data_IF_759079650092
#
_entry.id   IF_759079650092
#
_cell.length_a   1.000
_cell.length_b   1.000
_cell.length_c   1.000
_cell.angle_alpha   90.00
_cell.angle_beta   90.00
_cell.angle_gamma   90.00
#
_symmetry.space_group_name_H-M   'P 1'
#
loop_
_entity.id
_entity.type
_entity.pdbx_description
1 polymer ?
#
# COMPACT_ATOMS: atom_id res chain seq x y z
N UNK A 1 -25.68 28.66 15.91
CA UNK A 1 -25.78 27.41 15.58
C UNK A 1 -24.44 26.79 15.92
N UNK A 2 -24.46 26.31 17.30
CA UNK A 2 -23.15 25.94 18.37
C UNK A 2 -22.50 24.64 17.75
N UNK A 3 -21.18 24.95 17.42
CA UNK A 3 -20.41 24.15 16.50
C UNK A 3 -19.40 23.86 18.08
N UNK A 4 -20.13 22.48 18.81
CA UNK A 4 -19.09 21.66 19.66
C UNK A 4 -17.34 21.41 18.94
N UNK A 5 -17.00 21.53 19.87
CA UNK A 5 -15.46 21.12 20.14
C UNK A 5 -15.14 19.87 19.31
N UNK A 6 -14.57 19.23 18.27
CA UNK A 6 -14.37 17.65 18.28
C UNK A 6 -13.25 17.40 19.15
N UNK A 7 -14.02 16.59 19.60
CA UNK A 7 -13.09 15.64 20.93
C UNK A 7 -11.59 15.02 20.40
N UNK A 8 -10.62 15.12 20.59
CA UNK A 8 -9.52 14.66 19.93
C UNK A 8 -9.74 13.12 20.16
N UNK A 9 -9.44 12.50 18.71
CA UNK A 9 -9.27 10.92 18.33
C UNK A 9 -8.39 10.42 19.36
N UNK A 10 -8.67 9.82 20.32
CA UNK A 10 -7.21 8.84 20.75
C UNK A 10 -6.84 7.65 19.58
N UNK A 11 -5.58 8.20 18.67
CA UNK A 11 -4.53 7.34 18.28
C UNK A 11 -4.45 6.39 19.21
N UNK A 12 -5.21 5.42 19.67
CA UNK A 12 -4.45 4.16 20.95
C UNK A 12 -3.99 3.39 19.73
N UNK A 13 -2.84 3.16 19.71
CA UNK A 13 -1.71 2.37 19.33
C UNK A 13 -2.90 0.86 19.45
N UNK A 14 -2.67 0.34 19.14
CA UNK A 14 -3.05 -1.06 19.52
C UNK A 14 -1.37 -1.75 19.96
N UNK A 15 -1.88 -2.48 21.15
CA UNK A 15 -0.69 -3.45 21.73
C UNK A 15 0.47 -4.30 20.29
N UNK A 16 -0.61 -4.42 19.54
CA UNK A 16 -0.01 -4.92 18.33
C UNK A 16 1.05 -3.66 17.62
N UNK A 17 0.48 -2.71 17.21
CA UNK A 17 1.40 -1.84 16.29
C UNK A 17 2.82 -1.56 16.77
N UNK A 18 2.42 -1.17 18.69
CA UNK A 18 4.18 -1.25 19.52
C UNK A 18 5.19 -2.31 18.88
N UNK A 19 4.53 -3.26 18.99
CA UNK A 19 5.12 -4.72 19.20
C UNK A 19 5.95 -4.49 17.18
N UNK A 20 4.90 -4.04 16.52
CA UNK A 20 5.73 -4.25 14.78
C UNK A 20 6.55 -3.07 14.77
N UNK A 21 5.96 -2.19 15.29
CA UNK A 21 7.02 -0.42 15.44
C UNK A 21 8.31 -1.17 15.91
N UNK A 22 8.27 -1.95 16.81
CA UNK A 22 9.71 -2.07 17.71
C UNK A 22 10.32 -3.26 16.61
N UNK A 23 10.06 -4.12 16.49
CA UNK A 23 10.40 -5.51 15.46
C UNK A 23 10.86 -4.31 14.51
N UNK A 24 10.37 -3.48 13.92
CA UNK A 24 10.84 -2.49 12.39
C UNK A 24 11.61 -1.82 12.71
N UNK A 25 11.77 -1.45 14.26
CA UNK A 25 13.50 -0.49 14.59
C UNK A 25 14.57 -0.97 14.82
N UNK A 26 14.20 -2.33 14.77
CA UNK A 26 15.25 -3.34 15.48
C UNK A 26 16.33 -3.29 13.81
N UNK A 27 15.92 -3.90 12.66
CA UNK A 27 15.68 -3.62 11.67
C UNK A 27 17.26 -2.55 11.27
N UNK A 28 18.38 -2.96 10.42
CA UNK A 28 18.85 -1.74 10.16
C UNK A 28 17.84 -0.63 8.72
N UNK A 29 18.18 0.56 8.75
CA UNK A 29 18.17 1.11 7.72
C UNK A 29 17.96 0.73 6.37
N UNK A 30 19.39 -0.09 5.88
CA UNK A 30 19.30 -1.11 4.64
C UNK A 30 18.29 -2.21 4.76
N UNK A 31 17.67 -2.66 5.22
CA UNK A 31 17.07 -3.96 6.00
C UNK A 31 15.40 -3.16 5.47
N UNK A 32 15.10 -2.27 6.41
CA UNK A 32 13.98 -2.07 6.13
C UNK A 32 13.56 -1.43 4.67
N UNK A 33 14.47 -1.13 3.94
CA UNK A 33 14.40 -0.37 2.80
C UNK A 33 14.37 -1.75 1.38
N UNK A 34 15.34 -2.74 1.49
CA UNK A 34 15.44 -3.69 1.26
C UNK A 34 14.21 -4.65 1.34
N UNK A 35 13.52 -4.66 2.22
CA UNK A 35 11.85 -5.64 2.55
C UNK A 35 10.87 -4.81 2.31
N UNK A 36 10.94 -3.35 2.08
CA UNK A 36 9.84 -3.05 1.36
C UNK A 36 10.06 -3.35 -0.32
N UNK A 37 11.01 -2.57 -0.59
CA UNK A 37 11.50 -2.86 -2.19
C UNK A 37 11.25 -4.09 -2.83
N UNK A 38 11.14 -5.52 -2.18
CA UNK A 38 10.68 -6.87 -1.96
C UNK A 38 9.46 -6.63 -2.11
N UNK A 39 8.84 -6.63 -1.21
CA UNK A 39 7.48 -6.61 -1.04
C UNK A 39 6.35 -5.89 -1.94
N UNK A 40 7.14 -4.85 -2.29
CA UNK A 40 6.89 -4.06 -3.67
C UNK A 40 6.82 -4.69 -4.90
N UNK A 41 8.02 -5.67 -4.66
CA UNK A 41 8.29 -5.88 -6.04
C UNK A 41 7.07 -7.48 -6.45
N UNK A 42 6.78 -8.21 -5.26
CA UNK A 42 5.77 -8.89 -5.00
C UNK A 42 4.34 -8.50 -5.20
N UNK A 43 4.13 -7.70 -5.22
CA UNK A 43 2.78 -6.90 -5.07
C UNK A 43 2.35 -6.20 -6.58
N UNK A 44 3.40 -5.75 -7.26
CA UNK A 44 3.59 -5.77 -9.01
C UNK A 44 3.74 -6.69 -9.59
N UNK A 45 4.48 -7.69 -9.03
CA UNK A 45 3.99 -9.37 -9.76
C UNK A 45 2.92 -9.72 -9.63
N UNK A 46 2.30 -9.80 -8.89
CA UNK A 46 1.06 -10.33 -8.66
C UNK A 46 0.12 -9.53 -9.65
N UNK A 47 -0.05 -7.85 -9.39
CA UNK A 47 -0.79 -7.45 -10.36
C UNK A 47 -0.59 -7.76 -11.89
N UNK A 48 0.73 -7.67 -12.45
CA UNK A 48 1.11 -7.97 -13.44
C UNK A 48 0.59 -9.42 -14.29
N UNK A 49 0.57 -10.18 -13.26
CA UNK A 49 0.50 -11.88 -13.41
C UNK A 49 -1.14 -11.89 -13.36
N UNK A 50 -1.73 -10.89 -12.69
CA UNK A 50 -3.34 -10.77 -13.24
C UNK A 50 -3.92 -10.24 -14.32
N UNK A 51 -3.41 -9.02 -14.57
CA UNK A 51 -3.62 -8.73 -15.61
C UNK A 51 -3.32 -9.25 -17.15
N UNK A 52 -1.92 -9.92 -17.29
CA UNK A 52 -1.82 -10.57 -18.42
C UNK A 52 -2.66 -11.82 -18.20
N UNK A 53 -3.44 -12.48 -17.36
CA UNK A 53 -4.43 -13.25 -17.35
C UNK A 53 -6.02 -12.91 -17.97
N UNK A 54 -6.10 -11.68 -17.19
CA UNK A 54 -7.53 -11.43 -17.31
C UNK A 54 -7.18 -10.43 -19.21
N UNK A 55 -6.44 -10.25 -19.72
CA UNK A 55 -6.21 -9.21 -20.69
C UNK A 55 -5.17 -10.00 -21.69
N UNK A 56 -5.34 -10.99 -22.15
CA UNK A 56 -4.12 -12.19 -22.94
C UNK A 56 -3.83 -11.61 -24.03
N UNK A 57 -4.83 -11.00 -24.83
CA UNK A 57 -4.97 -10.50 -26.06
C UNK A 57 -3.99 -8.36 -26.17
N UNK A 58 -3.85 -8.44 -24.85
CA UNK A 58 -3.32 -6.86 -24.86
C UNK A 58 -1.79 -6.79 -24.75
N UNK A 59 -1.38 -6.28 -25.53
CA UNK A 59 -0.13 -5.55 -25.58
C UNK A 59 0.71 -5.17 -24.42
N UNK A 60 2.12 -4.89 -24.40
CA UNK A 60 2.74 -4.83 -22.92
C UNK A 60 2.39 -3.07 -22.46
N UNK A 61 2.21 -2.06 -23.72
CA UNK A 61 1.98 -0.43 -23.20
C UNK A 61 0.48 -0.45 -22.87
N UNK A 62 -0.39 -1.24 -23.15
CA UNK A 62 -1.69 -1.27 -22.86
C UNK A 62 -1.91 -1.84 -21.37
N UNK A 63 -1.28 -2.93 -20.95
CA UNK A 63 -1.37 -3.68 -20.04
C UNK A 63 -0.18 -2.60 -18.86
N UNK A 64 0.60 -2.34 -19.66
CA UNK A 64 1.46 -0.93 -18.73
C UNK A 64 0.33 0.05 -18.49
N UNK A 65 -0.42 0.93 -18.95
CA UNK A 65 -1.35 1.74 -18.76
C UNK A 65 -2.55 1.21 -18.05
N UNK A 66 -2.62 0.36 -18.09
CA UNK A 66 -3.99 -1.11 -17.08
C UNK A 66 -3.21 -0.71 -15.46
N UNK A 67 -2.01 -1.10 -15.59
CA UNK A 67 -0.94 -1.39 -14.67
C UNK A 67 -1.19 0.18 -13.29
N UNK A 68 -1.10 1.35 -14.22
CA UNK A 68 -1.12 2.41 -13.53
C UNK A 68 -2.25 2.48 -13.01
N UNK A 69 -3.73 2.48 -13.81
CA UNK A 69 -4.97 2.66 -13.07
C UNK A 69 -4.93 2.19 -12.11
N UNK A 70 -4.33 0.61 -12.39
CA UNK A 70 -4.93 -0.30 -10.67
C UNK A 70 -3.94 0.30 -9.52
N UNK A 71 -2.95 0.97 -9.73
CA UNK A 71 -1.85 1.78 -8.77
C UNK A 71 -2.68 2.80 -8.09
N UNK A 72 -3.15 3.65 -8.93
CA UNK A 72 -3.71 5.08 -8.69
C UNK A 72 -4.95 4.93 -8.30
N UNK A 73 -6.07 3.32 -8.65
CA UNK A 73 -6.56 3.30 -7.51
C UNK A 73 -6.73 2.57 -5.86
N UNK A 74 -5.91 1.92 -5.97
CA UNK A 74 -5.46 1.66 -4.63
C UNK A 74 -4.80 2.56 -4.01
N UNK A 75 -3.95 3.56 -4.06
CA UNK A 75 -4.09 5.00 -3.78
C UNK A 75 -5.39 5.76 -3.22
N UNK A 76 -5.85 5.89 -4.10
CA UNK A 76 -7.41 6.33 -3.82
C UNK A 76 -8.18 5.72 -2.49
N UNK A 77 -7.97 4.48 -2.64
CA UNK A 77 -9.11 3.37 -1.37
C UNK A 77 -8.00 3.63 -0.29
N UNK A 78 -6.73 4.14 -0.21
CA UNK A 78 -5.81 4.14 1.13
C UNK A 78 -6.26 5.58 2.02
N UNK A 79 -6.19 7.07 1.08
CA UNK A 79 -6.87 7.79 0.96
C UNK A 79 -8.41 7.81 1.26
N UNK A 80 -8.72 7.33 2.32
CA UNK A 80 -10.09 7.68 2.55
C UNK A 80 -11.13 8.92 2.52
N UNK A 81 -12.22 9.35 2.84
CA UNK A 81 -12.85 10.72 2.35
C UNK A 81 -12.56 11.42 3.89
#
# INVERSE_FOLDING_TARGET
MNQKPKAPHPWRFDPVDIVQMRLLARLRPGQRVRVMLEAQALARGLIWGRLRRQYPDASERELALKFLEEIARADQTRAGP
#
